data_IF_816261160530
#
_entry.id   IF_816261160530
#
_cell.length_a   1.000
_cell.length_b   1.000
_cell.length_c   1.000
_cell.angle_alpha   90.00
_cell.angle_beta   90.00
_cell.angle_gamma   90.00
#
_symmetry.space_group_name_H-M   'P 1'
#
loop_
_entity.id
_entity.type
_entity.pdbx_description
1 polymer ?
#
# COMPACT_ATOMS: atom_id res chain seq x y z
N UNK A 1 -26.05 5.32 -12.11
CA UNK A 1 -26.38 5.08 -10.78
C UNK A 1 -25.97 3.37 -10.24
N UNK A 2 -26.73 2.85 -10.58
CA UNK A 2 -27.04 1.56 -10.28
C UNK A 2 -25.25 0.74 -10.96
N UNK A 3 -25.10 0.89 -12.45
CA UNK A 3 -24.38 0.69 -13.31
C UNK A 3 -22.91 0.84 -12.24
N UNK A 4 -22.46 2.07 -11.78
CA UNK A 4 -21.42 2.88 -11.11
C UNK A 4 -21.30 2.13 -9.81
N UNK A 5 -22.32 1.86 -9.10
CA UNK A 5 -22.10 0.82 -8.19
C UNK A 5 -21.69 -0.22 -7.91
N UNK A 6 -22.14 -0.63 -8.84
CA UNK A 6 -21.78 -2.39 -9.26
C UNK A 6 -19.89 -2.31 -9.91
N UNK A 7 -19.55 -1.29 -10.90
CA UNK A 7 -18.64 -1.15 -10.90
C UNK A 7 -17.22 -0.67 -9.81
N UNK A 8 -17.91 0.28 -8.94
CA UNK A 8 -17.27 0.60 -7.78
C UNK A 8 -16.99 -0.36 -7.02
N UNK A 9 -18.18 -1.06 -6.57
CA UNK A 9 -17.77 -2.99 -5.86
C UNK A 9 -16.81 -3.84 -6.48
N UNK A 10 -16.91 -3.48 -8.06
CA UNK A 10 -15.59 -4.18 -8.70
C UNK A 10 -14.14 -4.23 -8.13
N UNK A 11 -14.35 -3.24 -8.59
CA UNK A 11 -12.81 -2.20 -8.14
C UNK A 11 -12.38 -2.56 -6.74
N UNK A 12 -13.32 -2.14 -5.27
CA UNK A 12 -12.77 -3.14 -4.50
C UNK A 12 -12.05 -4.19 -4.30
N UNK A 13 -13.57 -5.10 -4.94
CA UNK A 13 -13.05 -6.21 -4.66
C UNK A 13 -11.95 -6.83 -5.54
N UNK A 14 -11.53 -5.79 -6.68
CA UNK A 14 -10.67 -6.23 -7.36
C UNK A 14 -8.97 -5.93 -6.44
N UNK A 15 -9.20 -4.53 -5.73
CA UNK A 15 -8.19 -4.11 -5.06
C UNK A 15 -7.61 -5.45 -3.81
N UNK A 16 -8.66 -5.57 -3.06
CA UNK A 16 -8.72 -6.29 -2.23
C UNK A 16 -7.64 -7.68 -2.48
N UNK A 17 -8.58 -8.45 -3.18
CA UNK A 17 -8.18 -9.70 -4.11
C UNK A 17 -6.57 -9.50 -4.28
N UNK A 18 -6.42 -8.80 -5.94
CA UNK A 18 -5.08 -8.63 -5.78
C UNK A 18 -3.73 -8.14 -5.15
N UNK A 19 -4.28 -7.38 -3.98
CA UNK A 19 -3.65 -7.02 -3.02
C UNK A 19 -3.02 -7.88 -1.74
N UNK A 20 -3.99 -9.01 -2.00
CA UNK A 20 -4.05 -9.76 -0.71
C UNK A 20 -3.26 -11.00 -1.32
N UNK A 21 -3.00 -11.27 -2.61
CA UNK A 21 -2.26 -11.97 -3.35
C UNK A 21 -1.14 -11.67 -3.58
N UNK A 22 -0.63 -10.30 -3.47
CA UNK A 22 0.98 -9.67 -3.96
C UNK A 22 1.31 -9.55 -2.36
N UNK A 23 0.67 -9.73 -1.40
CA UNK A 23 1.29 -9.87 0.19
C UNK A 23 1.46 -10.94 0.30
N UNK A 24 1.00 -12.28 0.24
CA UNK A 24 1.15 -13.48 0.14
C UNK A 24 2.28 -14.25 -0.60
N UNK A 25 2.21 -13.64 -1.38
CA UNK A 25 3.17 -13.94 -2.88
C UNK A 25 4.45 -13.37 -2.28
N UNK A 26 4.33 -12.06 -2.33
CA UNK A 26 5.73 -11.52 -1.26
C UNK A 26 6.21 -12.40 -0.35
N UNK A 27 5.35 -12.30 0.39
CA UNK A 27 6.20 -13.70 1.47
C UNK A 27 6.75 -14.93 1.30
N UNK A 28 5.69 -15.72 0.42
CA UNK A 28 5.90 -17.04 -0.23
C UNK A 28 7.44 -17.30 -0.48
N UNK A 29 8.01 -15.75 -1.54
CA UNK A 29 9.33 -15.75 -2.00
C UNK A 29 9.81 -15.69 -1.03
N UNK A 30 9.93 -14.75 -0.28
CA UNK A 30 10.70 -14.26 0.97
C UNK A 30 10.99 -16.06 2.00
N UNK A 31 10.25 -16.66 1.98
CA UNK A 31 10.57 -18.08 2.43
C UNK A 31 11.12 -19.11 1.70
N UNK A 32 11.24 -18.81 0.29
CA UNK A 32 11.98 -20.03 -0.97
C UNK A 32 13.11 -19.49 0.01
N UNK A 33 13.48 -21.10 -0.38
CA UNK A 33 15.72 -21.03 -0.04
C UNK A 33 15.85 -21.19 -1.19
N UNK A 34 17.38 -20.27 -1.33
CA UNK A 34 18.30 -20.15 -2.66
C UNK A 34 19.28 -20.62 -2.29
N UNK A 35 20.13 -20.66 -1.44
CA UNK A 35 21.29 -20.93 -1.04
C UNK A 35 21.14 -22.05 0.36
N UNK A 36 22.33 -22.78 0.23
CA UNK A 36 22.55 -23.81 1.47
C UNK A 36 21.22 -24.79 2.04
N UNK A 37 20.37 -25.32 1.23
CA UNK A 37 19.21 -25.70 1.57
C UNK A 37 19.29 -27.00 2.54
N UNK A 38 20.17 -27.68 1.73
CA UNK A 38 20.46 -28.88 2.28
C UNK A 38 21.42 -28.74 3.54
N UNK A 39 21.79 -27.31 4.41
CA UNK A 39 22.68 -27.33 4.90
C UNK A 39 22.02 -26.98 6.23
N UNK A 40 22.84 -26.83 7.37
CA UNK A 40 22.50 -25.97 8.59
C UNK A 40 21.88 -24.62 8.92
N UNK A 41 22.16 -23.94 8.01
CA UNK A 41 21.92 -22.33 7.54
C UNK A 41 21.56 -22.48 5.91
N UNK A 42 20.10 -22.24 5.94
CA UNK A 42 19.95 -21.59 4.69
C UNK A 42 19.34 -20.67 4.24
N UNK A 43 20.35 -20.24 3.35
CA UNK A 43 19.76 -18.62 3.10
C UNK A 43 18.67 -18.30 2.18
N UNK A 44 17.42 -17.63 3.03
CA UNK A 44 16.00 -17.14 2.24
C UNK A 44 16.46 -15.96 0.88
N UNK A 45 15.62 -16.05 0.24
CA UNK A 45 15.66 -14.85 -0.67
C UNK A 45 15.36 -13.55 -0.12
N UNK A 46 16.22 -13.14 0.19
CA UNK A 46 16.11 -11.09 0.81
C UNK A 46 16.85 -10.49 0.09
N UNK A 47 15.68 -9.70 -0.90
CA UNK A 47 16.57 -8.92 -1.93
C UNK A 47 15.34 -7.54 -1.46
N UNK A 48 14.53 -7.31 -0.45
CA UNK A 48 14.26 -6.22 -0.99
C UNK A 48 13.75 -5.23 -1.97
N UNK A 49 15.37 -4.71 -2.24
CA UNK A 49 15.49 -3.49 -3.54
C UNK A 49 14.87 -4.15 -4.99
N UNK A 50 15.67 -5.75 -4.88
CA UNK A 50 15.30 -6.11 -5.94
C UNK A 50 13.43 -6.81 -6.24
N UNK A 51 13.08 -6.70 -5.50
CA UNK A 51 11.49 -6.92 -5.35
C UNK A 51 10.59 -5.26 -5.74
N UNK A 52 11.10 -4.02 -4.59
CA UNK A 52 10.85 -2.89 -5.33
C UNK A 52 11.48 -2.75 -6.69
N UNK A 53 12.26 -3.11 -7.59
CA UNK A 53 12.01 -2.99 -8.77
C UNK A 53 11.78 -4.07 -9.87
N UNK A 54 10.94 -5.01 -9.37
CA UNK A 54 10.18 -6.07 -10.60
C UNK A 54 8.76 -5.45 -10.18
N UNK A 55 7.98 -5.22 -8.54
CA UNK A 55 7.19 -4.09 -8.31
C UNK A 55 7.24 -3.34 -9.96
N UNK A 56 8.22 -1.89 -9.46
CA UNK A 56 8.01 -1.01 -10.63
C UNK A 56 8.16 -1.96 -12.30
N UNK A 57 8.89 -2.83 -12.66
CA UNK A 57 8.56 -3.30 -13.58
C UNK A 57 6.90 -3.57 -14.19
N UNK A 58 6.52 -4.59 -13.00
CA UNK A 58 5.41 -4.87 -13.52
C UNK A 58 4.22 -3.67 -13.41
N UNK A 59 4.23 -2.26 -12.71
CA UNK A 59 3.35 -1.34 -13.59
C UNK A 59 4.19 -0.27 -14.76
N UNK A 60 5.27 -0.44 -15.22
CA UNK A 60 5.23 -0.24 -16.10
C UNK A 60 5.07 -1.15 -17.43
N UNK A 61 4.79 -2.60 -17.43
CA UNK A 61 4.37 -3.00 -18.38
C UNK A 61 2.70 -2.54 -18.41
N UNK A 62 1.91 -2.01 -17.51
CA UNK A 62 0.55 -1.53 -17.70
C UNK A 62 0.69 -0.71 -18.99
N UNK A 63 1.91 0.19 -19.43
CA UNK A 63 1.90 1.19 -20.18
C UNK A 63 1.94 1.02 -21.60
N UNK A 64 2.33 -0.39 -21.86
CA UNK A 64 2.03 -1.35 -22.84
C UNK A 64 0.84 -1.22 -23.43
N UNK A 65 0.19 -2.03 -22.18
CA UNK A 65 -1.53 -2.10 -22.51
C UNK A 65 -2.16 -0.62 -22.93
N UNK A 66 -2.07 -0.04 -22.25
CA UNK A 66 -2.46 1.48 -22.60
C UNK A 66 -2.47 2.00 -23.68
N UNK A 67 -1.45 1.96 -24.62
CA UNK A 67 -0.21 2.27 -26.12
C UNK A 67 -0.93 1.51 -26.59
N UNK A 68 -1.28 0.22 -26.60
CA UNK A 68 -2.30 -0.98 -27.29
C UNK A 68 -3.20 -0.21 -27.12
N UNK A 69 -4.48 0.29 -26.17
CA UNK A 69 -5.73 0.88 -25.50
C UNK A 69 -5.81 2.25 -26.79
N UNK A 70 -4.82 3.08 -26.74
CA UNK A 70 -4.77 4.46 -27.38
C UNK A 70 -4.64 4.43 -28.45
N UNK A 71 -3.48 3.46 -29.00
CA UNK A 71 -3.60 3.40 -30.74
C UNK A 71 -4.97 2.75 -31.20
N UNK A 72 -5.45 1.87 -30.50
CA UNK A 72 -6.61 1.06 -31.07
C UNK A 72 -7.68 2.26 -31.09
N UNK A 73 -7.53 3.15 -29.87
CA UNK A 73 -9.34 4.35 -29.03
C UNK A 73 -8.59 5.95 -30.69
N UNK A 74 -7.60 5.69 -31.14
CA UNK A 74 -7.00 6.98 -31.98
C UNK A 74 -7.89 7.18 -32.96
N UNK A 75 -9.04 5.62 -33.75
CA UNK A 75 -9.39 5.46 -34.87
C UNK A 75 -10.98 6.78 -34.37
N UNK A 76 -11.41 6.55 -33.09
CA UNK A 76 -12.77 7.32 -33.04
C UNK A 76 -13.04 8.15 -31.65
N UNK A 77 -13.18 9.34 -32.04
CA UNK A 77 -13.38 10.78 -31.29
C UNK A 77 -12.32 11.88 -30.97
N UNK A 78 -11.92 12.28 -31.49
CA UNK A 78 -11.86 14.28 -31.22
C UNK A 78 -13.01 14.55 -30.35
N UNK A 79 -13.50 15.11 -29.38
CA UNK A 79 -14.97 15.08 -28.58
C UNK A 79 -14.52 16.15 -27.91
N UNK A 80 -15.44 17.19 -28.05
CA UNK A 80 -15.03 18.81 -26.91
C UNK A 80 -15.50 18.88 -25.51
N UNK A 81 -14.68 19.22 -24.76
CA UNK A 81 -14.62 19.36 -23.37
C UNK A 81 -13.72 17.94 -22.55
N UNK A 82 -12.52 18.45 -23.22
CA UNK A 82 -11.35 17.59 -22.09
C UNK A 82 -10.26 18.18 -21.44
N UNK A 83 -10.29 18.19 -20.33
CA UNK A 83 -9.01 18.48 -19.22
C UNK A 83 -7.56 18.44 -19.89
N UNK A 84 -6.64 19.20 -19.44
CA UNK A 84 -5.57 19.45 -20.40
C UNK A 84 -4.90 17.90 -20.16
N UNK A 85 -4.54 17.16 -21.59
CA UNK A 85 -3.77 16.29 -21.46
C UNK A 85 -2.27 16.08 -21.02
N UNK A 86 -1.64 15.80 -20.35
CA UNK A 86 -0.43 16.26 -19.83
C UNK A 86 0.54 15.87 -20.47
N UNK A 87 1.28 17.29 -21.36
CA UNK A 87 2.25 16.96 -22.92
C UNK A 87 3.39 17.13 -21.97
N UNK A 88 4.53 16.20 -22.05
CA UNK A 88 5.61 16.10 -22.38
C UNK A 88 6.37 17.15 -21.38
N UNK A 89 6.87 18.22 -21.03
CA UNK A 89 7.27 18.84 -19.76
C UNK A 89 6.34 18.72 -18.30
N UNK A 90 5.03 18.39 -18.45
CA UNK A 90 3.90 18.21 -17.28
C UNK A 90 3.82 16.98 -16.80
N UNK A 91 5.38 15.96 -17.54
CA UNK A 91 5.39 14.69 -17.01
C UNK A 91 5.93 14.37 -16.12
N UNK A 92 7.34 15.46 -15.58
CA UNK A 92 7.95 15.73 -14.59
C UNK A 92 6.67 15.43 -13.34
N UNK A 93 6.06 16.28 -13.24
CA UNK A 93 4.75 16.08 -12.38
C UNK A 93 4.78 14.80 -11.59
N UNK A 94 4.18 13.85 -12.31
CA UNK A 94 4.10 12.18 -12.39
C UNK A 94 4.85 11.81 -11.33
N UNK A 95 6.76 12.21 -11.74
CA UNK A 95 7.48 12.16 -11.04
C UNK A 95 7.47 12.13 -9.65
N UNK A 96 6.93 12.85 -8.87
CA UNK A 96 6.72 13.21 -7.31
C UNK A 96 6.02 12.16 -7.09
N UNK A 97 5.08 11.83 -7.14
CA UNK A 97 4.11 10.38 -6.74
C UNK A 97 5.10 8.66 -7.00
N UNK A 98 5.56 9.20 -7.91
CA UNK A 98 6.56 7.80 -8.25
C UNK A 98 7.85 8.03 -6.90
N UNK A 99 8.43 9.42 -6.78
CA UNK A 99 9.55 8.91 -5.91
C UNK A 99 9.21 8.81 -4.36
N UNK A 100 8.10 9.56 -4.12
CA UNK A 100 7.04 8.67 -2.73
C UNK A 100 7.08 7.64 -2.81
N UNK A 101 6.33 6.79 -3.46
CA UNK A 101 6.12 5.20 -3.68
C UNK A 101 7.33 4.11 -3.58
N UNK A 102 8.17 4.90 -4.56
CA UNK A 102 10.18 4.22 -3.55
C UNK A 102 10.68 4.24 -2.50
N UNK A 103 9.99 5.11 -2.10
CA UNK A 103 10.76 5.72 -0.42
C UNK A 103 9.92 4.77 0.05
N UNK A 104 8.35 4.87 -0.16
CA UNK A 104 7.38 4.27 0.74
C UNK A 104 7.73 2.81 0.79
N UNK A 105 7.68 1.82 -0.50
CA UNK A 105 7.97 0.63 -0.82
C UNK A 105 9.32 -0.13 -0.72
N UNK A 106 10.19 0.64 -0.56
CA UNK A 106 11.20 0.29 0.04
C UNK A 106 11.21 0.46 1.27
N UNK A 107 10.81 1.28 2.10
CA UNK A 107 11.08 1.26 4.06
C UNK A 107 9.94 0.16 4.10
N UNK A 108 8.77 -0.50 3.00
CA UNK A 108 8.35 -1.73 3.60
C UNK A 108 8.45 -2.61 3.16
N UNK A 109 9.35 -3.10 2.31
CA UNK A 109 9.87 -3.86 2.01
C UNK A 109 11.24 -4.63 2.89
N UNK A 110 11.78 -3.79 3.47
CA UNK A 110 12.65 -3.43 4.64
C UNK A 110 12.47 -4.16 5.68
N UNK A 111 11.10 -3.34 5.95
CA UNK A 111 10.12 -3.37 7.60
C UNK A 111 10.05 -5.00 7.05
N UNK A 112 8.86 -5.91 6.16
CA UNK A 112 8.92 -7.16 5.63
C UNK A 112 9.50 -7.60 6.08
N UNK A 113 11.07 -7.35 6.11
CA UNK A 113 11.87 -9.12 6.47
C UNK A 113 12.77 -8.82 7.88
N UNK A 114 12.25 -7.71 8.44
CA UNK A 114 12.54 -7.69 9.88
C UNK A 114 11.76 -8.07 10.95
N UNK A 115 9.92 -7.90 10.89
CA UNK A 115 9.00 -8.05 11.60
C UNK A 115 7.91 -9.32 10.93
N UNK A 116 7.06 -9.84 11.87
CA UNK A 116 6.16 -10.76 11.61
C UNK A 116 5.53 -9.98 10.60
N UNK A 117 4.93 -11.47 10.21
CA UNK A 117 3.72 -10.84 8.94
C UNK A 117 2.36 -9.90 9.05
N UNK A 118 1.97 -10.59 10.11
CA UNK A 118 0.75 -10.09 10.76
C UNK A 118 0.68 -8.92 11.01
N UNK A 119 1.81 -8.54 11.81
CA UNK A 119 2.24 -7.28 12.91
C UNK A 119 2.55 -6.58 11.57
N UNK A 120 3.45 -6.31 10.41
CA UNK A 120 3.16 -5.47 8.90
C UNK A 120 1.97 -5.53 8.49
N UNK A 121 1.09 -6.48 8.19
CA UNK A 121 -0.11 -6.27 7.29
C UNK A 121 -0.95 -5.06 8.65
N UNK A 122 -1.10 -5.22 10.14
CA UNK A 122 -1.68 -4.71 10.70
C UNK A 122 -1.65 -3.36 11.32
N UNK A 123 0.15 -3.14 10.99
CA UNK A 123 0.08 -1.79 11.12
C UNK A 123 0.28 -1.15 10.19
N UNK A 124 -0.26 -1.69 8.90
CA UNK A 124 -0.03 -0.79 7.68
C UNK A 124 -1.76 -0.48 7.65
N UNK A 125 -2.57 -0.56 8.46
CA UNK A 125 -3.92 -0.31 8.79
C UNK A 125 -3.84 1.09 9.21
N UNK A 126 -2.95 1.46 9.73
CA UNK A 126 -2.76 2.96 9.98
C UNK A 126 -2.61 4.24 8.80
N UNK A 127 -2.50 3.60 7.79
CA UNK A 127 -2.71 4.28 6.28
C UNK A 127 -3.53 5.22 6.05
N UNK A 128 -5.23 5.00 6.95
CA UNK A 128 -6.12 5.80 6.63
C UNK A 128 -5.98 6.93 7.50
N UNK A 129 -5.62 6.67 8.96
CA UNK A 129 -4.91 7.88 9.95
C UNK A 129 -3.92 8.79 8.52
N UNK A 130 -2.98 8.78 8.39
CA UNK A 130 -2.10 9.60 7.45
C UNK A 130 -2.96 9.79 6.36
N UNK A 131 -4.05 9.46 5.34
CA UNK A 131 -4.21 9.98 4.20
C UNK A 131 -5.64 10.52 5.24
N UNK A 132 -6.41 10.54 5.45
CA UNK A 132 -7.50 11.43 6.46
C UNK A 132 -6.53 12.73 6.63
N UNK A 133 -5.37 12.97 7.38
CA UNK A 133 -4.93 14.26 7.80
C UNK A 133 -4.37 14.55 6.71
N UNK A 134 -3.92 13.94 5.94
CA UNK A 134 -3.10 14.72 4.61
C UNK A 134 -4.03 15.70 3.40
N UNK A 135 -5.14 14.41 3.65
CA UNK A 135 -6.83 15.10 3.31
C UNK A 135 -7.30 16.56 3.50
N UNK A 136 -6.96 16.31 4.76
CA UNK A 136 -7.85 17.79 5.94
C UNK A 136 -6.69 18.88 4.92
N UNK A 137 -5.01 18.66 5.29
CA UNK A 137 -3.99 19.82 5.03
C UNK A 137 -4.42 20.16 3.45
N UNK A 138 -3.88 19.31 2.38
CA UNK A 138 -3.94 19.58 1.31
C UNK A 138 -5.04 19.55 0.66
N UNK A 139 -5.59 18.88 0.49
CA UNK A 139 -7.15 19.12 -0.08
C UNK A 139 -8.12 20.05 0.63
N UNK A 140 -8.01 20.67 1.64
CA UNK A 140 -8.70 20.95 2.24
C UNK A 140 -10.06 20.45 3.31
N UNK A 141 -10.00 19.53 2.98
CA UNK A 141 -11.82 18.79 3.28
C UNK A 141 -11.88 18.96 4.85
N UNK A 142 -12.83 18.99 5.28
CA UNK A 142 -13.73 19.10 6.96
C UNK A 142 -13.86 18.01 7.25
N UNK A 143 -12.91 17.80 8.01
CA UNK A 143 -13.67 15.92 9.32
C UNK A 143 -14.46 16.26 9.83
N UNK A 144 -15.39 15.64 10.47
CA UNK A 144 -16.54 15.69 11.29
C UNK A 144 -15.55 14.95 12.32
N UNK A 145 -15.95 15.28 13.95
CA UNK A 145 -15.94 14.88 14.79
C UNK A 145 -15.94 13.50 15.35
N UNK A 146 -17.08 12.85 14.45
CA UNK A 146 -17.35 11.10 14.56
C UNK A 146 -16.17 10.88 14.00
N UNK A 147 -15.49 11.07 12.43
CA UNK A 147 -14.34 10.54 11.98
C UNK A 147 -13.37 10.90 12.81
N UNK A 148 -13.08 11.91 13.56
CA UNK A 148 -12.00 12.04 14.04
C UNK A 148 -11.60 11.54 15.49
N UNK A 149 -12.81 10.80 16.21
CA UNK A 149 -12.78 10.17 16.81
C UNK A 149 -12.69 8.74 16.13
N UNK A 150 -13.08 8.43 15.30
CA UNK A 150 -12.59 6.97 14.68
C UNK A 150 -10.88 6.95 14.21
N UNK A 151 -10.74 7.73 13.92
CA UNK A 151 -9.31 7.88 13.25
C UNK A 151 -8.32 7.64 14.92
N UNK A 152 -8.90 8.36 15.79
CA UNK A 152 -8.12 8.14 17.23
C UNK A 152 -8.04 6.64 17.80
N UNK A 153 -9.42 5.80 17.59
CA UNK A 153 -9.74 4.43 17.64
C UNK A 153 -8.50 3.53 16.70
N UNK A 154 -8.13 4.09 15.48
CA UNK A 154 -7.65 3.31 14.37
C UNK A 154 -6.01 3.76 15.52
N UNK A 155 -5.25 4.84 15.61
CA UNK A 155 -4.22 4.81 16.39
C UNK A 155 -4.01 3.76 17.16
N UNK A 156 -5.34 3.64 18.12
CA UNK A 156 -5.39 3.09 19.22
C UNK A 156 -5.18 1.92 19.17
N UNK A 157 -5.27 1.01 18.09
CA UNK A 157 -5.53 -0.10 17.31
C UNK A 157 -4.38 -0.75 17.13
N UNK A 158 -3.51 -0.06 16.42
CA UNK A 158 -2.14 0.19 15.72
C UNK A 158 -1.15 -0.37 17.12
N UNK A 159 -1.34 0.92 18.26
CA UNK A 159 -0.29 0.68 19.61
C UNK A 159 -0.72 -0.53 19.50
N UNK A 160 -1.94 -1.33 19.67
CA UNK A 160 -2.29 -2.74 20.88
C UNK A 160 -1.50 -3.60 19.62
N UNK A 161 -1.53 -3.56 18.49
CA UNK A 161 -1.24 -4.25 17.73
C UNK A 161 0.69 -4.71 17.78
N UNK A 162 0.95 -3.23 17.70
CA UNK A 162 2.56 -3.22 18.38
C UNK A 162 2.82 -4.09 19.69
N UNK A 163 2.26 -3.46 20.43
CA UNK A 163 2.73 -3.67 21.89
C UNK A 163 2.03 -5.59 22.10
N UNK A 164 1.07 -5.94 21.30
CA UNK A 164 1.42 -7.18 20.82
C UNK A 164 2.86 -7.96 20.20
N UNK A 165 3.43 -7.45 19.56
CA UNK A 165 4.50 -7.93 18.92
C UNK A 165 5.61 -8.10 19.90
N UNK A 166 5.65 -7.24 20.57
CA UNK A 166 6.40 -7.14 21.75
C UNK A 166 6.56 -8.12 23.17
N UNK A 167 5.32 -7.89 23.45
CA UNK A 167 5.19 -9.51 24.35
C UNK A 167 5.39 -11.00 23.90
N UNK A 168 5.21 -11.18 22.75
CA UNK A 168 5.59 -12.07 21.46
C UNK A 168 7.03 -12.71 21.86
N UNK A 169 7.77 -11.59 21.73
CA UNK A 169 9.11 -12.10 22.46
C UNK A 169 9.40 -12.67 23.38
N UNK A 170 8.95 -12.14 24.43
CA UNK A 170 8.43 -12.67 26.23
C UNK A 170 8.30 -13.63 26.55
N UNK A 171 7.38 -14.82 25.51
CA UNK A 171 6.89 -16.15 25.26
C UNK A 171 7.77 -17.27 25.24
N UNK A 172 9.02 -17.12 24.48
CA UNK A 172 10.03 -18.06 24.15
C UNK A 172 11.26 -18.05 25.21
N UNK A 173 10.77 -19.16 25.56
CA UNK A 173 11.91 -19.53 27.29
C UNK A 173 13.40 -19.12 26.93
N UNK A 174 13.78 -18.60 25.89
CA UNK A 174 15.17 -18.53 25.65
C UNK A 174 15.12 -16.64 26.00
N UNK A 175 15.74 -16.88 27.09
CA UNK A 175 16.28 -15.21 27.63
C UNK A 175 16.43 -14.08 26.07
N UNK A 176 15.05 -12.94 26.23
CA UNK A 176 14.76 -11.95 24.88
C UNK A 176 16.18 -11.38 24.90
N UNK A 177 16.79 -11.42 23.33
CA UNK A 177 18.15 -11.35 23.11
C UNK A 177 17.73 -9.92 22.88
N UNK A 178 18.59 -8.36 23.49
CA UNK A 178 18.23 -7.29 23.57
C UNK A 178 17.81 -6.87 21.97
N UNK A 179 18.75 -7.87 21.10
CA UNK A 179 18.77 -7.46 19.53
C UNK A 179 16.85 -7.59 18.78
N UNK A 180 16.50 -9.00 19.16
CA UNK A 180 15.14 -9.27 18.81
C UNK A 180 14.06 -7.75 19.11
N UNK A 181 13.91 -6.91 20.16
CA UNK A 181 13.33 -6.12 20.63
C UNK A 181 13.22 -4.51 19.99
N UNK A 182 14.89 -4.33 19.82
CA UNK A 182 15.27 -3.19 18.94
C UNK A 182 14.97 -3.68 17.41
N UNK A 183 15.15 -4.50 16.81
CA UNK A 183 14.43 -5.06 15.32
C UNK A 183 13.01 -4.43 15.14
N UNK A 184 12.24 -5.06 15.95
CA UNK A 184 10.90 -5.14 16.12
C UNK A 184 10.20 -3.71 15.97
N UNK A 185 10.84 -3.29 16.96
CA UNK A 185 10.83 -1.35 17.38
C UNK A 185 11.28 -0.54 15.91
N UNK A 186 12.37 -0.78 15.45
CA UNK A 186 13.02 -0.35 14.37
C UNK A 186 11.79 -0.86 13.02
N UNK A 187 11.76 -1.73 12.41
CA UNK A 187 10.65 -2.16 12.03
C UNK A 187 9.37 -1.58 12.02
N UNK A 188 8.33 -1.85 13.32
CA UNK A 188 7.58 -0.76 13.42
C UNK A 188 7.50 0.74 12.68
N UNK A 189 8.70 1.04 13.39
CA UNK A 189 8.99 2.75 12.46
C UNK A 189 9.04 2.91 11.23
N UNK A 190 9.86 1.97 10.66
CA UNK A 190 9.99 1.77 9.46
C UNK A 190 8.43 2.03 8.69
N UNK A 191 7.47 0.87 9.31
CA UNK A 191 6.40 1.27 8.37
C UNK A 191 5.59 2.52 8.57
N UNK A 192 5.29 3.01 9.55
CA UNK A 192 4.75 4.44 9.88
C UNK A 192 5.81 5.39 8.90
N UNK A 193 7.15 5.39 9.36
CA UNK A 193 7.62 6.29 8.16
C UNK A 193 7.44 6.04 6.61
N UNK A 194 6.98 4.91 5.98
CA UNK A 194 6.73 4.29 5.43
C UNK A 194 5.14 4.91 4.37
N UNK A 195 4.19 4.74 5.55
CA UNK A 195 3.11 5.02 5.55
C UNK A 195 3.02 6.21 5.23
N UNK A 196 3.82 7.88 5.91
CA UNK A 196 3.37 8.67 5.35
C UNK A 196 3.93 9.09 3.85
N UNK A 197 4.55 8.25 3.64
CA UNK A 197 5.12 8.70 2.15
C UNK A 197 4.18 8.19 1.30
N UNK A 198 3.34 7.00 1.91
CA UNK A 198 2.60 6.46 1.20
C UNK A 198 1.13 6.72 1.00
N UNK A 199 0.95 7.56 2.02
CA UNK A 199 -0.25 8.33 2.19
C UNK A 199 0.21 9.59 1.36
N UNK A 200 1.27 10.28 1.43
CA UNK A 200 1.18 11.29 0.50
C UNK A 200 1.23 11.62 -0.78
N UNK A 201 1.39 10.06 -1.65
CA UNK A 201 1.63 9.66 -3.32
C UNK A 201 0.14 9.50 -3.01
N UNK A 202 -0.87 8.92 -2.29
CA UNK A 202 -2.63 8.89 -2.58
C UNK A 202 -2.54 10.20 -2.57
N UNK A 203 -2.20 11.12 -1.95
CA UNK A 203 -2.89 12.33 -1.84
C UNK A 203 -2.71 13.41 -3.04
N UNK A 204 -1.09 13.33 -3.23
CA UNK A 204 -0.75 13.61 -4.69
C UNK A 204 -1.42 13.13 -5.98
N UNK A 205 -1.66 11.97 -5.90
CA UNK A 205 -2.52 11.48 -7.07
C UNK A 205 -4.00 11.83 -7.54
N UNK A 206 -4.64 11.91 -6.00
CA UNK A 206 -6.12 12.32 -6.23
C UNK A 206 -5.97 13.71 -6.77
N UNK A 207 -4.74 14.88 -5.70
CA UNK A 207 -4.61 16.29 -6.74
C UNK A 207 -4.27 16.21 -8.08
N UNK A 208 -3.71 14.87 -9.03
CA UNK A 208 -3.33 14.67 -9.91
C UNK A 208 -4.44 14.63 -10.50
N UNK A 209 -5.78 13.54 -10.30
CA UNK A 209 -6.30 12.91 -11.31
C UNK A 209 -7.82 14.29 -11.05
N UNK A 210 -7.98 15.00 -10.04
CA UNK A 210 -8.72 16.42 -9.95
C UNK A 210 -8.56 17.02 -10.66
N UNK A 211 -7.38 17.57 -11.18
CA UNK A 211 -6.61 18.68 -11.84
C UNK A 211 -6.58 18.52 -13.19
N UNK A 212 -5.94 17.00 -13.55
CA UNK A 212 -5.49 16.88 -15.52
C UNK A 212 -7.00 15.26 -15.86
N UNK A 213 -6.91 16.05 -17.02
CA UNK A 213 -7.86 14.24 -17.66
C UNK A 213 -6.78 12.80 -17.87
N UNK A 214 -6.45 12.29 -16.71
CA UNK A 214 -5.33 11.33 -16.71
C UNK A 214 -6.64 10.10 -16.39
N UNK A 215 -6.31 9.10 -17.41
CA UNK A 215 -7.04 7.79 -17.62
C UNK A 215 -5.58 7.31 -16.49
N UNK A 216 -6.36 6.17 -15.31
CA UNK A 216 -5.77 5.83 -13.85
C UNK A 216 -4.65 4.50 -14.91
N UNK A 217 -5.28 4.21 -15.70
CA UNK A 217 -3.86 2.94 -16.03
C UNK A 217 -2.88 3.75 -17.13
N UNK A 218 -3.05 4.73 -17.45
CA UNK A 218 -1.80 6.17 -17.75
C UNK A 218 -1.15 6.27 -16.69
N UNK A 219 -1.53 6.52 -15.76
CA UNK A 219 -0.86 7.29 -14.26
C UNK A 219 0.12 6.06 -13.67
N UNK A 220 -0.59 4.72 -13.53
CA UNK A 220 0.50 3.95 -13.07
C UNK A 220 1.17 3.54 -14.42
N UNK A 221 1.35 3.59 -15.30
CA UNK A 221 2.31 2.91 -16.46
C UNK A 221 3.72 4.53 -16.34
N UNK A 222 3.30 5.45 -16.25
CA UNK A 222 4.36 6.21 -16.14
C UNK A 222 4.61 6.46 -14.71
N UNK A 223 3.82 6.25 -13.59
CA UNK A 223 4.65 5.55 -11.99
C UNK A 223 5.64 4.76 -12.64
N UNK A 224 5.50 3.58 -12.66
CA UNK A 224 6.45 2.19 -13.05
C UNK A 224 7.54 2.55 -13.84
N UNK A 225 7.59 3.85 -15.05
CA UNK A 225 8.57 3.88 -15.62
C UNK A 225 9.72 4.77 -14.81
N UNK A 226 8.94 5.71 -14.81
CA UNK A 226 9.73 6.62 -13.58
C UNK A 226 10.53 5.71 -12.10
N UNK A 227 9.53 5.44 -11.82
CA UNK A 227 9.70 4.27 -10.39
C UNK A 227 11.02 3.37 -11.14
N UNK A 228 11.17 2.48 -12.00
CA UNK A 228 11.73 1.77 -12.90
C UNK A 228 13.54 2.02 -13.31
N UNK A 229 13.19 3.64 -13.92
CA UNK A 229 14.12 4.25 -13.84
C UNK A 229 15.25 4.98 -12.77
N UNK A 230 14.42 5.29 -11.57
CA UNK A 230 14.99 5.44 -10.29
C UNK A 230 15.75 4.34 -9.66
N UNK A 231 14.92 3.39 -9.43
CA UNK A 231 15.13 2.06 -8.44
C UNK A 231 16.11 1.25 -9.12
N UNK A 232 16.32 1.50 -10.79
CA UNK A 232 17.06 0.61 -11.17
C UNK A 232 18.42 1.58 -11.45
N UNK A 233 18.85 2.66 -11.47
CA UNK A 233 19.81 3.87 -11.31
C UNK A 233 20.44 3.64 -10.00
N UNK A 234 19.63 3.55 -8.32
CA UNK A 234 19.41 3.21 -7.49
C UNK A 234 20.61 2.39 -6.83
N UNK A 235 19.93 1.10 -8.01
CA UNK A 235 20.81 -0.45 -7.73
C UNK A 235 22.48 -0.41 -8.17
N UNK A 236 22.16 -0.16 -8.95
CA UNK A 236 23.41 -0.11 -10.62
C UNK A 236 24.69 1.16 -9.09
N UNK A 237 23.78 1.94 -8.84
CA UNK A 237 24.91 2.55 -8.02
C UNK A 237 25.28 2.17 -6.90
N UNK A 238 24.79 1.65 -5.98
CA UNK A 238 24.51 0.87 -4.94
C UNK A 238 25.43 -0.25 -4.85
N UNK A 239 25.55 -1.27 -6.54
CA UNK A 239 26.44 -2.24 -6.36
C UNK A 239 27.93 -1.83 -7.03
N UNK A 240 27.59 -0.51 -7.49
CA UNK A 240 29.21 -0.47 -7.79
C UNK A 240 29.70 0.17 -6.73
N UNK A 241 29.08 1.14 -5.68
CA UNK A 241 29.54 1.54 -4.38
C UNK A 241 29.98 0.09 -3.61
N UNK A 242 28.70 -0.13 -2.93
CA UNK A 242 28.97 -1.67 -1.78
C UNK A 242 29.01 -2.95 -2.12
N UNK A 243 28.39 -3.28 -3.39
CA UNK A 243 27.67 -4.55 -4.14
C UNK A 243 29.26 -5.36 -4.11
N UNK A 244 30.25 -4.63 -4.45
CA UNK A 244 31.72 -5.71 -4.59
C UNK A 244 32.35 -6.06 -2.92
N UNK A 245 31.49 -5.43 -1.76
CA UNK A 245 32.18 -5.63 -0.45
C UNK A 245 31.52 -7.29 0.29
N UNK A 246 30.78 -7.34 -0.45
CA UNK A 246 30.18 -9.04 0.24
C UNK A 246 29.12 -9.17 -0.63
N UNK A 247 29.18 -10.89 -0.49
CA UNK A 247 28.34 -11.81 -1.80
C UNK A 247 26.84 -11.76 -0.87
N UNK A 248 26.83 -11.42 0.03
CA UNK A 248 25.29 -11.32 1.17
C UNK A 248 24.37 -9.71 0.82
N UNK A 249 25.31 -8.97 0.57
CA UNK A 249 25.02 -7.37 0.37
C UNK A 249 23.41 -7.44 -0.52
N UNK A 250 22.52 -6.67 0.10
CA UNK A 250 21.16 -6.92 -0.23
C UNK A 250 21.34 -5.39 -1.66
N UNK A 251 22.54 -5.01 -2.20
CA UNK A 251 22.53 -4.37 -3.38
C UNK A 251 23.34 -5.29 -4.24
N UNK A 252 23.96 -6.42 -4.51
CA UNK A 252 24.23 -7.36 -5.21
C UNK A 252 23.60 -8.08 -5.98
N UNK A 253 23.26 -6.72 -7.44
CA UNK A 253 22.30 -7.45 -8.16
C UNK A 253 22.84 -8.30 -9.10
N UNK A 254 23.69 -8.74 -9.31
CA UNK A 254 23.98 -9.80 -10.40
C UNK A 254 23.45 -10.67 -9.38
N UNK A 255 24.09 -11.18 -8.42
CA UNK A 255 23.30 -12.17 -6.96
C UNK A 255 22.01 -12.23 -7.34
N UNK A 256 21.36 -11.31 -6.81
CA UNK A 256 19.68 -10.90 -6.80
C UNK A 256 19.03 -11.69 -8.08
N UNK A 257 19.81 -11.53 -9.11
CA UNK A 257 19.29 -12.09 -10.47
C UNK A 257 19.59 -13.60 -10.78
N UNK A 258 20.50 -14.09 -10.38
CA UNK A 258 21.14 -15.13 -10.52
C UNK A 258 20.30 -16.15 -9.61
N UNK A 259 19.73 -15.90 -7.96
CA UNK A 259 18.76 -16.20 -7.32
C UNK A 259 17.68 -16.53 -7.69
N UNK A 260 17.31 -15.50 -8.43
CA UNK A 260 15.62 -15.41 -9.12
C UNK A 260 15.61 -16.10 -10.21
N UNK A 261 16.27 -16.48 -10.87
CA UNK A 261 17.16 -16.81 -12.17
C UNK A 261 16.88 -18.44 -12.53
N UNK A 262 17.82 -18.99 -11.08
CA UNK A 262 17.54 -20.47 -11.07
C UNK A 262 17.13 -21.49 -9.81
N UNK A 263 16.05 -20.65 -9.14
CA UNK A 263 14.92 -21.02 -8.48
C UNK A 263 13.55 -21.14 -9.19
N UNK A 264 12.93 -22.31 -9.95
CA UNK A 264 11.84 -21.82 -10.71
C UNK A 264 10.56 -21.26 -9.73
N UNK A 265 10.34 -21.43 -8.32
CA UNK A 265 9.78 -21.03 -7.31
C UNK A 265 9.44 -19.66 -7.54
N UNK A 266 10.70 -19.35 -7.23
CA UNK A 266 11.05 -17.70 -7.07
C UNK A 266 10.02 -16.75 -8.17
N UNK A 267 11.29 -17.40 -9.86
CA UNK A 267 10.87 -17.00 -10.46
C UNK A 267 9.19 -16.85 -11.03
N UNK A 268 8.56 -18.40 -10.40
CA UNK A 268 7.27 -18.23 -10.76
C UNK A 268 6.56 -17.41 -9.97
N UNK A 269 6.39 -17.21 -8.87
CA UNK A 269 6.22 -16.20 -7.69
C UNK A 269 6.63 -14.85 -8.39
N UNK A 270 7.88 -14.23 -8.94
CA UNK A 270 8.11 -13.22 -9.14
C UNK A 270 7.12 -12.94 -10.28
N UNK A 271 6.97 -13.74 -11.35
CA UNK A 271 5.98 -12.80 -12.66
C UNK A 271 4.47 -12.94 -12.11
N UNK A 272 3.54 -13.66 -10.96
CA UNK A 272 2.65 -13.44 -10.20
C UNK A 272 2.74 -12.08 -9.38
N UNK A 273 3.84 -11.63 -8.95
CA UNK A 273 3.76 -10.32 -8.41
C UNK A 273 3.50 -9.43 -9.09
N UNK A 274 4.28 -9.43 -9.75
CA UNK A 274 4.27 -8.05 -11.03
C UNK A 274 2.98 -8.01 -11.47
N UNK A 275 1.89 -9.34 -12.07
CA UNK A 275 0.88 -9.25 -12.73
C UNK A 275 -0.31 -8.58 -11.21
N UNK A 276 -0.13 -9.15 -10.45
CA UNK A 276 -0.85 -8.53 -8.71
C UNK A 276 -1.06 -7.00 -8.50
N UNK A 277 0.32 -6.65 -8.42
CA UNK A 277 1.06 -5.21 -8.16
C UNK A 277 0.01 -4.33 -9.60
N UNK A 278 0.81 -5.20 -11.21
CA UNK A 278 -0.11 -3.92 -11.59
C UNK A 278 -1.56 -3.85 -11.34
N UNK A 279 -2.10 -4.97 -11.35
CA UNK A 279 -3.86 -5.12 -11.10
C UNK A 279 -4.06 -4.16 -9.83
N UNK A 280 -3.11 -4.20 -8.53
CA UNK A 280 -3.48 -3.70 -7.23
C UNK A 280 -3.58 -1.71 -7.95
N UNK A 281 -2.82 -1.55 -8.04
CA UNK A 281 -2.42 0.05 -8.51
C UNK A 281 -3.19 0.55 -9.43
N UNK A 282 -3.50 -0.07 -10.57
CA UNK A 282 -4.86 -0.20 -11.36
C UNK A 282 -6.32 -0.20 -10.86
N UNK A 283 -6.55 -0.64 -9.90
CA UNK A 283 -7.71 -0.61 -9.45
C UNK A 283 -7.16 0.57 -8.23
N UNK A 284 -6.67 0.44 -7.71
CA UNK A 284 -6.33 1.74 -6.51
C UNK A 284 -6.42 2.73 -6.92
N UNK A 285 -5.78 3.48 -8.14
CA UNK A 285 -5.64 4.47 -8.91
C UNK A 285 -7.03 4.76 -9.10
N UNK A 286 -7.51 3.66 -9.72
CA UNK A 286 -9.10 3.98 -10.52
C UNK A 286 -10.29 3.74 -9.43
N UNK A 287 -9.94 3.52 -7.82
CA UNK A 287 -10.81 3.98 -6.86
C UNK A 287 -10.34 5.21 -6.48
N UNK A 288 -9.25 5.53 -6.51
CA UNK A 288 -8.97 7.31 -6.09
C UNK A 288 -9.67 8.03 -6.69
N UNK A 289 -9.67 7.92 -8.30
CA UNK A 289 -10.27 8.36 -9.74
C UNK A 289 -12.01 8.86 -9.31
N UNK A 290 -12.39 7.84 -9.27
CA UNK A 290 -13.99 7.61 -9.00
C UNK A 290 -14.77 7.39 -7.47
N UNK A 291 -13.76 7.68 -6.52
CA UNK A 291 -14.61 8.08 -5.24
C UNK A 291 -12.90 9.10 -4.60
N UNK A 292 -12.23 8.57 -3.65
CA UNK A 292 -10.74 9.42 -3.18
C UNK A 292 -10.06 8.34 -2.41
N UNK A 293 -8.99 9.35 -2.21
CA UNK A 293 -7.70 8.76 -1.86
C UNK A 293 -8.19 7.90 -0.57
N UNK A 294 -9.07 8.38 0.19
CA UNK A 294 -9.74 7.89 1.65
C UNK A 294 -10.12 6.72 1.65
N UNK A 295 -11.06 6.19 0.39
CA UNK A 295 -11.94 5.60 0.30
C UNK A 295 -10.65 4.23 -0.07
N UNK A 296 -9.44 4.38 -1.16
CA UNK A 296 -9.16 3.54 -1.20
C UNK A 296 -8.10 2.82 -0.23
N UNK A 297 -7.27 3.84 0.68
CA UNK A 297 -6.63 3.47 1.88
C UNK A 297 -7.60 2.91 2.63
N UNK A 298 -8.73 2.61 2.97
CA UNK A 298 -9.99 2.23 3.46
C UNK A 298 -10.25 0.83 2.62
N UNK A 299 -10.25 0.62 1.70
CA UNK A 299 -10.48 -0.46 0.86
C UNK A 299 -8.73 -1.29 1.05
N UNK A 300 -8.00 -0.61 1.37
CA UNK A 300 -6.55 -1.84 1.04
C UNK A 300 -6.54 -1.94 2.73
N UNK A 301 -7.06 -1.53 3.96
CA UNK A 301 -7.05 -2.14 4.97
C UNK A 301 -8.04 -3.04 5.12
N UNK A 302 -9.06 -3.37 4.66
CA UNK A 302 -9.87 -4.58 4.89
C UNK A 302 -8.79 -5.68 4.12
N UNK A 303 -7.97 -5.15 3.28
CA UNK A 303 -6.79 -6.67 2.79
C UNK A 303 -6.18 -7.16 3.53
N UNK A 304 -5.96 -6.72 4.98
CA UNK A 304 -5.11 -6.91 6.38
C UNK A 304 -6.03 -8.11 6.83
N UNK A 305 -6.97 -7.85 6.95
CA UNK A 305 -7.95 -8.93 7.39
C UNK A 305 -7.70 -10.47 6.66
N UNK A 306 -7.91 -10.37 5.56
CA UNK A 306 -7.69 -11.64 4.06
C UNK A 306 -6.68 -11.92 4.33
N UNK A 307 -5.20 -11.45 4.28
CA UNK A 307 -3.95 -11.85 4.91
C UNK A 307 -3.27 -12.18 6.20
N UNK A 308 -4.22 -11.73 7.16
CA UNK A 308 -3.88 -11.91 8.40
C UNK A 308 -4.52 -13.72 8.88
N UNK A 309 -5.84 -13.85 8.25
CA UNK A 309 -6.68 -15.25 8.05
C UNK A 309 -6.06 -15.68 7.72
N UNK A 310 -5.13 -15.25 6.16
CA UNK A 310 -4.75 -16.48 5.63
C UNK A 310 -3.14 -17.05 6.12
N UNK A 311 -2.54 -15.99 6.89
CA UNK A 311 -1.36 -16.36 7.53
C UNK A 311 -1.40 -17.30 8.98
N UNK A 312 -2.40 -17.26 9.40
CA UNK A 312 -3.02 -17.94 10.20
C UNK A 312 -3.47 -19.59 9.76
N UNK A 313 -4.12 -19.57 8.74
CA UNK A 313 -4.48 -20.73 8.00
C UNK A 313 -3.62 -21.59 7.56
N UNK A 314 -2.43 -21.07 7.28
CA UNK A 314 -1.22 -21.23 6.75
C UNK A 314 -0.11 -21.98 7.71
N UNK A 315 -0.51 -22.16 8.80
CA UNK A 315 0.29 -21.80 10.15
C UNK A 315 1.71 -21.05 10.26
N UNK A 316 1.38 -19.81 9.61
CA UNK A 316 2.88 -19.60 9.60
C UNK A 316 3.17 -18.54 10.71
N UNK A 317 2.26 -18.31 11.63
CA UNK A 317 1.89 -17.73 12.93
C UNK A 317 0.96 -18.10 14.25
N UNK A 318 1.65 -18.30 15.55
CA UNK A 318 0.68 -18.56 15.96
C UNK A 318 -0.56 -17.25 16.57
N UNK A 319 -1.30 -17.89 17.13
CA UNK A 319 -2.65 -17.07 17.17
C UNK A 319 -2.47 -16.62 18.28
N UNK A 320 -2.46 -15.47 18.35
CA UNK A 320 -2.97 -14.33 19.90
C UNK A 320 -3.55 -12.98 20.37
N UNK A 321 -4.50 -13.37 21.34
CA UNK A 321 -5.51 -12.98 21.61
C UNK A 321 -5.24 -11.03 21.32
N UNK A 322 -4.35 -10.69 22.27
CA UNK A 322 -4.14 -9.43 22.27
C UNK A 322 -3.76 -8.64 20.83
N UNK A 323 -3.47 -9.43 19.28
CA UNK A 323 -3.63 -9.00 18.24
C UNK A 323 -4.73 -8.95 17.40
N UNK A 324 -5.58 -10.22 18.23
CA UNK A 324 -6.79 -9.77 17.26
C UNK A 324 -7.80 -8.60 17.77
N UNK A 325 -7.52 -8.20 19.55
CA UNK A 325 -8.17 -7.25 19.55
C UNK A 325 -7.58 -5.92 19.48
N UNK A 326 -6.59 -5.75 19.06
CA UNK A 326 -6.12 -4.41 18.58
C UNK A 326 -6.77 -4.40 16.93
N UNK A 327 -6.83 -5.45 16.41
CA UNK A 327 -7.24 -5.61 14.76
C UNK A 327 -8.56 -5.11 14.92
N UNK A 328 -9.27 -5.80 15.77
CA UNK A 328 -10.85 -5.28 15.89
C UNK A 328 -10.87 -3.70 15.90
N UNK A 329 -9.76 -3.17 16.73
CA UNK A 329 -10.24 -1.06 17.07
C UNK A 329 -10.03 -1.22 15.93
N UNK A 330 -8.89 -1.48 15.19
CA UNK A 330 -8.44 -0.78 13.88
C UNK A 330 -9.55 -0.87 12.92
N UNK A 331 -10.60 -2.17 12.91
CA UNK A 331 -10.88 -2.51 11.71
C UNK A 331 -12.62 -2.06 11.97
N UNK A 332 -12.98 -2.09 13.29
CA UNK A 332 -13.59 -1.05 13.58
C UNK A 332 -13.62 0.28 13.51
N UNK A 333 -12.65 1.16 13.61
CA UNK A 333 -12.58 2.74 13.41
C UNK A 333 -12.13 2.88 12.15
N UNK A 334 -12.02 1.98 11.58
CA UNK A 334 -12.26 2.00 9.89
C UNK A 334 -13.58 1.91 9.15
N UNK A 335 -14.43 1.33 9.89
CA UNK A 335 -15.72 0.93 8.97
C UNK A 335 -16.54 2.19 9.86
N UNK A 336 -16.37 2.51 11.15
CA UNK A 336 -16.98 4.06 11.60
C UNK A 336 -16.24 5.06 10.54
N UNK A 337 -15.60 5.21 10.38
CA UNK A 337 -14.82 6.44 9.77
C UNK A 337 -15.48 6.23 7.93
N UNK A 338 -15.65 5.05 8.06
CA UNK A 338 -16.26 4.78 6.37
C UNK A 338 -17.92 5.38 6.65
N UNK A 339 -18.49 5.50 7.38
CA UNK A 339 -20.34 5.01 7.89
C UNK A 339 -20.85 4.08 7.30
N UNK A 340 -19.50 3.04 7.25
CA UNK A 340 -20.19 1.62 7.17
C UNK A 340 -21.08 1.00 8.50
N UNK A 341 -20.59 1.43 9.72
CA UNK A 341 -21.26 1.38 11.05
C UNK A 341 -21.44 2.45 11.42
N UNK A 342 -22.76 3.33 11.33
CA UNK A 342 -23.52 4.05 11.99
C UNK A 342 -23.69 3.62 13.25
N UNK A 343 -23.56 4.26 14.20
CA UNK A 343 -23.83 4.48 15.89
C UNK A 343 -25.37 4.74 16.08
N UNK A 344 -25.58 4.04 16.40
CA UNK A 344 -27.43 4.42 16.76
C UNK A 344 -26.93 6.09 18.00
N UNK A 345 -27.64 6.66 17.21
CA UNK A 345 -28.30 8.29 17.99
C UNK A 345 -28.04 8.06 19.66
N UNK A 346 -28.84 6.97 20.00
CA UNK A 346 -29.00 6.83 21.86
C UNK A 346 -27.28 6.63 22.50
N UNK A 347 -26.50 5.93 21.84
CA UNK A 347 -25.27 6.00 22.35
C UNK A 347 -24.06 6.76 22.35
N UNK A 348 -24.42 8.17 21.30
CA UNK A 348 -23.20 9.12 20.96
C UNK A 348 -23.69 10.44 22.42
N UNK A 349 -22.76 10.44 22.93
CA UNK A 349 -22.62 11.62 23.79
C UNK A 349 -23.34 12.66 22.74
N UNK A 350 -23.62 13.82 23.08
CA UNK A 350 -24.65 15.13 23.01
C UNK A 350 -23.46 15.93 21.96
N UNK A 351 -22.17 16.02 22.56
CA UNK A 351 -21.10 16.76 21.58
C UNK A 351 -20.93 16.00 20.29
N UNK A 352 -21.19 15.11 19.90
CA UNK A 352 -20.75 13.91 18.71
C UNK A 352 -22.21 14.46 17.72
N UNK A 353 -23.44 14.19 18.46
CA UNK A 353 -24.41 14.50 17.46
C UNK A 353 -24.68 15.87 16.99
N UNK A 354 -23.96 17.32 17.35
CA UNK A 354 -24.25 18.69 16.81
C UNK A 354 -23.26 18.58 15.45
N UNK A 355 -22.71 17.57 14.51
CA UNK A 355 -22.23 17.51 14.15
C UNK A 355 -23.35 16.94 12.82
N UNK A 356 -23.59 15.82 12.99
CA UNK A 356 -24.82 15.10 12.41
C UNK A 356 -25.87 16.22 11.44
N UNK A 357 -25.84 17.33 12.32
CA UNK A 357 -27.31 17.97 12.18
C UNK A 357 -26.31 19.35 11.07
N UNK A 358 -25.51 19.14 11.30
CA UNK A 358 -24.49 20.45 10.24
C UNK A 358 -24.63 19.60 9.17
N UNK A 359 -24.86 20.29 8.03
CA UNK A 359 -24.91 19.97 5.98
C UNK A 359 -24.24 19.84 5.99
N UNK A 360 -22.71 19.30 6.61
CA UNK A 360 -21.43 18.93 6.10
C UNK A 360 -21.56 17.41 4.92
N UNK A 361 -21.30 17.98 4.13
CA UNK A 361 -20.65 16.57 3.44
C UNK A 361 -19.34 15.75 3.62
N UNK A 362 -19.58 14.04 4.13
CA UNK A 362 -18.47 13.96 4.78
C UNK A 362 -17.05 13.55 3.99
N UNK A 363 -16.23 13.48 4.45
CA UNK A 363 -15.14 13.59 3.84
C UNK A 363 -15.39 12.35 2.94
N UNK A 364 -15.68 11.50 2.64
CA UNK A 364 -15.55 10.44 1.51
C UNK A 364 -16.98 10.74 0.20
N UNK A 365 -18.02 11.65 0.98
CA UNK A 365 -18.98 12.09 -0.07
C UNK A 365 -18.38 13.80 -0.51
N UNK A 366 -17.87 13.94 -0.75
CA UNK A 366 -17.33 15.41 -1.01
C UNK A 366 -16.50 15.29 -2.48
N UNK A 367 -16.64 13.99 -3.25
CA UNK A 367 -16.14 13.66 -4.17
C UNK A 367 -17.20 14.37 -5.70
N UNK A 368 -18.25 15.04 -5.16
CA UNK A 368 -19.29 15.38 -6.24
C UNK A 368 -18.97 16.58 -6.15
N UNK A 369 -18.47 17.73 -5.82
CA UNK A 369 -17.94 19.08 -6.12
C UNK A 369 -17.08 19.40 -7.38
N UNK A 370 -16.93 19.63 -8.51
CA UNK A 370 -16.22 19.86 -9.40
C UNK A 370 -15.48 21.50 -9.15
N UNK A 371 -14.22 20.82 -8.44
CA UNK A 371 -13.48 21.85 -7.92
C UNK A 371 -13.04 23.31 -9.19
N UNK A 372 -14.60 23.90 -9.20
CA UNK A 372 -14.26 25.54 -10.27
C UNK A 372 -13.81 26.21 -9.16
N UNK A 373 -12.13 26.16 -9.57
CA UNK A 373 -11.32 27.07 -8.53
C UNK A 373 -10.44 27.43 -10.24
N UNK A 374 -10.68 29.08 -9.93
CA UNK A 374 -9.65 29.90 -11.07
C UNK A 374 -8.48 29.43 -10.90
#
# INVERSE_FOLDING_TARGET
MVLDRFYILFLCVGLIVSGGLNSLLTKFQDNQCVRNCDGTSPTLFNQPIFQTLQMFVGEMAVLAVFFNRKSAAESVDAGINSKPVVKGKQNFILAIPAACDIIASTLLNLALVMIPVSIYQMTRGAIVFFVALFSVVFLGRKVTRMEWTSLAVIVLGVAVVGYSGQNSGLQTDETPSKQTTESLLLGVSLIVLGLVFMAFQFITEEHILTRWQVEPLGLVGFEGLFGSLITFSSLLFGHIVYGHKSIDSIFNLNQAFKDTVSNGNVLFSSLLIMISIACFNCFGTSITKHVSATSRSTVDTCRTLLVWIASLALGWEPFKLLQLLGFTLLVFGTLVFNGAIEIPEKYLPQYLLQDKNAEYKRLIDTVDEEVERF
#
